data_IF_092147573733
#
_entry.id   IF_092147573733
#
_cell.length_a   1.000
_cell.length_b   1.000
_cell.length_c   1.000
_cell.angle_alpha   90.00
_cell.angle_beta   90.00
_cell.angle_gamma   90.00
#
_symmetry.space_group_name_H-M   'P 1'
#
loop_
_entity.id
_entity.type
_entity.pdbx_description
1 polymer ?
#
# COMPACT_ATOMS: atom_id res chain seq x y z
N UNK A 1 -23.06 -12.79 8.39
CA UNK A 1 -22.53 -11.50 8.91
C UNK A 1 -22.33 -11.04 10.69
N UNK A 2 -21.52 -10.77 10.89
CA UNK A 2 -21.36 -10.19 11.90
C UNK A 2 -21.72 -8.43 11.48
N UNK A 3 -22.97 -7.89 11.84
CA UNK A 3 -22.79 -6.22 11.39
C UNK A 3 -22.32 -5.40 12.79
N UNK A 4 -20.82 -5.62 12.51
CA UNK A 4 -20.17 -4.38 13.47
C UNK A 4 -19.84 -3.35 13.03
N UNK A 5 -19.94 -2.50 13.70
CA UNK A 5 -19.62 -0.76 13.47
C UNK A 5 -17.99 -0.32 12.94
N UNK A 6 -17.69 -0.47 11.91
CA UNK A 6 -16.69 -0.22 11.24
C UNK A 6 -16.14 0.71 10.06
N UNK A 7 -14.72 1.57 10.61
CA UNK A 7 -14.61 2.43 9.52
C UNK A 7 -13.18 2.53 9.38
N UNK A 8 -12.51 2.85 8.41
CA UNK A 8 -11.17 3.22 8.11
C UNK A 8 -10.77 4.59 7.87
N UNK A 9 -9.36 4.60 8.50
CA UNK A 9 -8.96 6.53 8.34
C UNK A 9 -7.90 6.48 7.48
N UNK A 10 -7.34 7.75 7.13
CA UNK A 10 -6.28 7.56 6.26
C UNK A 10 -5.91 9.02 7.34
N UNK A 11 -4.21 8.81 7.10
CA UNK A 11 -3.16 10.01 7.65
C UNK A 11 -1.89 9.58 8.10
N UNK A 12 -1.53 10.80 8.71
CA UNK A 12 -0.02 10.90 8.96
C UNK A 12 0.33 11.46 10.14
N UNK A 13 1.73 11.35 10.85
CA UNK A 13 2.38 12.27 11.89
C UNK A 13 2.09 13.83 11.04
N UNK A 14 2.25 14.29 10.10
CA UNK A 14 2.81 15.15 9.37
C UNK A 14 1.32 16.66 9.64
N UNK A 15 -0.20 15.80 10.02
CA UNK A 15 -1.22 16.22 9.80
C UNK A 15 -1.94 15.80 11.33
N UNK A 16 -1.66 15.61 12.12
CA UNK A 16 -2.00 15.74 13.41
C UNK A 16 -3.02 14.47 13.78
N UNK A 17 -2.95 13.73 13.39
CA UNK A 17 -2.19 12.41 12.67
C UNK A 17 -3.40 12.35 11.09
N UNK A 18 -4.74 12.73 11.28
CA UNK A 18 -6.37 12.37 10.26
C UNK A 18 -5.64 13.40 9.19
N UNK A 19 -6.16 13.06 8.02
CA UNK A 19 -6.61 13.53 6.84
C UNK A 19 -7.99 13.10 6.22
N UNK A 20 -8.41 12.17 5.76
CA UNK A 20 -9.62 11.82 5.94
C UNK A 20 -9.90 10.61 7.28
N UNK A 21 -11.64 10.24 6.86
CA UNK A 21 -11.73 9.44 7.65
C UNK A 21 -13.80 9.82 7.00
N UNK A 22 -14.75 8.61 7.25
CA UNK A 22 -15.61 8.55 7.37
C UNK A 22 -16.72 8.00 8.67
N UNK A 23 -17.29 8.48 8.74
CA UNK A 23 -18.37 7.33 9.87
C UNK A 23 -18.37 6.11 9.51
N UNK A 24 -19.13 5.24 10.61
CA UNK A 24 -19.23 3.43 10.06
C UNK A 24 -20.68 3.41 9.12
N UNK A 25 -21.86 4.42 9.31
CA UNK A 25 -23.05 4.45 8.60
C UNK A 25 -22.97 4.37 7.21
N UNK A 26 -21.91 5.63 6.79
CA UNK A 26 -21.45 6.06 5.76
C UNK A 26 -20.45 5.73 5.09
N UNK A 27 -19.56 4.52 5.94
CA UNK A 27 -18.04 4.19 4.91
C UNK A 27 -18.10 3.40 3.61
N UNK A 28 -17.92 3.85 2.66
CA UNK A 28 -17.94 3.45 1.28
C UNK A 28 -16.78 2.54 1.76
N UNK A 29 -17.19 0.87 1.63
CA UNK A 29 -15.76 -0.20 1.31
C UNK A 29 -14.88 -0.51 0.63
N UNK A 30 -13.22 -0.45 0.96
CA UNK A 30 -12.20 0.39 -0.28
C UNK A 30 -11.94 1.70 0.23
N UNK A 31 -12.45 2.58 0.45
CA UNK A 31 -12.03 3.74 1.12
C UNK A 31 -11.67 3.93 1.86
N UNK A 32 -10.89 5.19 2.72
CA UNK A 32 -10.27 5.99 3.46
C UNK A 32 -11.15 6.87 3.82
N UNK A 33 -12.26 7.39 3.22
CA UNK A 33 -13.53 7.93 3.18
C UNK A 33 -12.96 9.50 2.73
N UNK A 34 -13.48 10.39 3.36
CA UNK A 34 -13.56 11.96 3.05
C UNK A 34 -12.94 12.85 3.58
N UNK A 35 -12.20 13.84 2.83
CA UNK A 35 -10.82 14.69 3.59
C UNK A 35 -12.10 15.33 5.01
N UNK A 36 -11.10 15.04 6.22
CA UNK A 36 -11.54 15.70 7.39
C UNK A 36 -12.00 16.79 7.19
N UNK A 37 -13.25 17.39 8.58
CA UNK A 37 -13.26 18.71 8.46
C UNK A 37 -12.14 19.59 8.87
N UNK A 38 -12.33 20.69 8.16
CA UNK A 38 -11.03 21.90 8.31
C UNK A 38 -9.94 21.40 7.19
N UNK A 39 -9.80 20.47 6.75
CA UNK A 39 -9.17 19.86 5.52
C UNK A 39 -8.94 19.34 4.22
N UNK A 40 -8.69 20.34 3.66
CA UNK A 40 -8.41 20.12 1.93
C UNK A 40 -7.73 19.00 1.33
N UNK A 41 -8.20 17.86 0.69
CA UNK A 41 -7.55 17.14 0.22
C UNK A 41 -7.86 17.35 -1.79
N UNK A 42 -6.65 16.55 -2.62
CA UNK A 42 -7.10 16.88 -3.50
C UNK A 42 -5.68 15.86 -4.20
N UNK A 43 -6.16 15.11 -5.62
CA UNK A 43 -5.37 13.92 -6.02
C UNK A 43 -4.52 14.65 -7.29
N UNK A 44 -3.41 14.88 -7.35
CA UNK A 44 -2.31 15.20 -8.54
C UNK A 44 -2.78 14.29 -9.29
N UNK A 45 -3.46 14.32 -10.18
CA UNK A 45 -3.88 13.55 -11.38
C UNK A 45 -4.76 14.65 -12.94
N UNK A 46 -4.67 14.11 -13.72
CA UNK A 46 -5.01 14.31 -15.29
C UNK A 46 -6.76 13.80 -14.85
N UNK A 47 -7.27 12.91 -14.34
CA UNK A 47 -8.62 12.49 -13.89
C UNK A 47 -8.42 11.57 -12.63
N UNK A 48 -8.56 12.18 -11.51
CA UNK A 48 -8.07 11.74 -10.46
C UNK A 48 -9.17 10.46 -9.26
N UNK A 49 -10.27 10.38 -10.51
CA UNK A 49 -11.33 9.51 -10.70
C UNK A 49 -10.46 7.97 -10.59
N UNK A 50 -10.13 7.74 -11.90
CA UNK A 50 -9.49 6.93 -12.60
C UNK A 50 -8.30 6.71 -12.29
N UNK A 51 -7.19 7.75 -12.73
CA UNK A 51 -5.99 7.96 -12.81
C UNK A 51 -5.36 8.44 -11.41
N UNK A 52 -4.47 7.42 -11.04
CA UNK A 52 -3.95 7.48 -9.23
C UNK A 52 -3.18 8.68 -9.67
N UNK A 53 -2.88 9.52 -8.70
CA UNK A 53 -1.58 10.32 -8.45
C UNK A 53 -1.98 10.49 -6.89
N UNK A 54 -0.64 11.78 -6.67
CA UNK A 54 0.09 12.03 -5.94
C UNK A 54 -1.27 12.21 -4.42
N UNK A 55 -1.29 12.09 -3.60
CA UNK A 55 -2.54 12.54 -2.25
C UNK A 55 -1.83 13.90 -1.99
N UNK A 56 -2.47 14.95 -2.11
CA UNK A 56 -1.96 16.27 -1.20
C UNK A 56 -2.90 16.99 -0.35
N UNK A 57 -2.55 17.40 0.55
CA UNK A 57 -3.61 17.92 1.56
C UNK A 57 -3.11 19.36 2.35
N UNK A 58 -4.05 20.55 2.84
CA UNK A 58 -3.69 21.39 3.30
C UNK A 58 -4.15 21.72 4.83
N UNK A 59 -4.82 22.19 5.46
CA UNK A 59 -5.65 22.77 6.40
C UNK A 59 -5.00 22.83 8.07
N UNK A 60 -5.67 23.30 8.95
CA UNK A 60 -5.50 23.19 10.36
C UNK A 60 -4.49 22.70 11.22
N UNK A 61 -4.78 20.97 10.58
CA UNK A 61 -3.96 19.84 11.52
C UNK A 61 -2.49 19.68 10.44
N UNK A 62 -2.26 20.20 9.58
CA UNK A 62 -1.16 19.99 8.31
C UNK A 62 0.70 20.61 9.73
N UNK A 63 0.97 20.08 9.86
CA UNK A 63 2.53 20.39 10.68
C UNK A 63 3.26 21.93 10.21
N UNK A 64 3.45 22.67 10.74
CA UNK A 64 4.32 23.70 10.55
C UNK A 64 5.49 23.85 10.23
N UNK A 65 6.31 22.41 10.40
CA UNK A 65 7.38 21.57 9.78
C UNK A 65 8.20 20.90 10.82
N UNK A 66 9.46 20.15 9.98
CA UNK A 66 10.33 19.68 10.54
C UNK A 66 11.04 20.58 11.96
N UNK A 67 11.36 19.86 12.98
CA UNK A 67 12.12 20.97 13.83
C UNK A 67 13.63 20.82 13.27
N UNK A 68 14.04 22.51 13.26
CA UNK A 68 15.35 22.62 13.10
C UNK A 68 15.75 22.57 11.30
N UNK A 69 14.66 21.78 10.33
CA UNK A 69 14.87 21.20 9.31
C UNK A 69 14.05 21.57 7.95
N UNK A 70 14.47 23.19 7.75
CA UNK A 70 13.96 23.67 6.95
C UNK A 70 13.99 23.28 5.43
N UNK A 71 14.87 22.84 5.09
CA UNK A 71 15.16 21.76 3.91
C UNK A 71 14.30 20.63 3.59
N UNK A 72 14.22 19.72 4.38
CA UNK A 72 13.07 18.57 4.68
C UNK A 72 11.64 19.14 4.70
N UNK A 73 11.45 20.27 5.19
CA UNK A 73 9.71 21.16 5.26
C UNK A 73 9.59 21.21 4.08
N UNK A 74 10.77 22.30 3.25
CA UNK A 74 10.26 23.03 1.51
C UNK A 74 10.13 21.60 0.80
N UNK A 75 10.72 20.45 0.88
CA UNK A 75 10.58 18.69 0.24
C UNK A 75 9.38 18.60 0.24
N UNK A 76 8.57 18.87 1.33
CA UNK A 76 7.48 18.12 1.44
C UNK A 76 5.78 19.44 1.83
N UNK A 77 6.13 20.50 1.77
CA UNK A 77 5.14 21.20 1.83
C UNK A 77 5.61 22.78 0.52
N UNK A 78 4.94 22.26 -0.13
CA UNK A 78 4.63 23.30 -1.40
C UNK A 78 4.31 24.89 -1.13
N UNK A 79 4.83 25.66 -1.67
CA UNK A 79 4.49 27.19 -2.21
C UNK A 79 3.27 27.76 -1.27
N UNK A 80 2.26 27.01 -1.65
CA UNK A 80 0.94 27.47 -1.65
C UNK A 80 0.34 26.83 -0.17
N UNK A 81 1.15 25.65 0.55
CA UNK A 81 1.03 25.33 1.91
C UNK A 81 -0.07 23.61 1.83
N UNK A 82 0.51 23.48 0.89
CA UNK A 82 0.10 21.83 0.33
C UNK A 82 1.28 20.48 0.96
N UNK A 83 0.53 20.01 2.09
CA UNK A 83 1.49 18.79 2.44
C UNK A 83 1.70 17.57 1.08
N UNK A 84 2.35 17.01 0.90
CA UNK A 84 2.58 16.42 -0.39
C UNK A 84 3.26 15.10 0.47
N UNK A 85 1.81 14.19 0.64
CA UNK A 85 2.21 12.81 1.38
C UNK A 85 2.98 11.52 0.60
N UNK A 86 3.28 11.54 -0.53
CA UNK A 86 3.82 10.46 -1.18
C UNK A 86 3.43 9.57 -1.38
N UNK A 87 1.93 9.24 -0.99
CA UNK A 87 0.77 8.72 -0.90
C UNK A 87 0.23 8.62 -2.44
N UNK A 88 0.28 7.57 -3.51
CA UNK A 88 -0.68 7.93 -4.77
C UNK A 88 -1.97 6.98 -4.26
N UNK A 89 -3.48 7.79 -4.82
CA UNK A 89 -4.82 7.51 -4.82
C UNK A 89 -5.48 8.01 -6.14
N UNK A 90 -6.57 7.52 -5.86
CA UNK A 90 -7.97 7.93 -6.60
C UNK A 90 -9.01 8.50 -5.63
N UNK A 91 -9.38 9.53 -6.16
CA UNK A 91 -10.89 10.16 -5.51
C UNK A 91 -12.16 10.13 -6.30
N UNK A 92 -13.33 9.87 -5.60
CA UNK A 92 -14.35 9.52 -6.47
C UNK A 92 -15.39 10.90 -6.66
N UNK A 93 -16.67 10.88 -7.37
CA UNK A 93 -17.23 12.25 -7.34
C UNK A 93 -17.32 12.44 -5.81
N UNK A 94 -18.06 11.14 -5.13
CA UNK A 94 -18.39 11.63 -3.86
C UNK A 94 -17.39 12.49 -3.03
N UNK A 95 -16.03 12.00 -3.07
CA UNK A 95 -14.94 12.62 -2.33
C UNK A 95 -14.08 11.49 -1.49
N UNK A 96 -14.67 10.47 -1.81
CA UNK A 96 -14.21 9.39 -1.07
C UNK A 96 -12.22 8.96 -1.81
N UNK A 97 -11.85 8.83 -0.76
CA UNK A 97 -10.11 8.40 -0.93
C UNK A 97 -9.67 7.18 -0.91
N UNK A 98 -9.33 6.54 -1.92
CA UNK A 98 -8.26 4.75 -2.33
C UNK A 98 -7.21 5.24 -1.98
N UNK A 99 -6.40 4.85 -1.45
CA UNK A 99 -4.91 4.46 -1.65
C UNK A 99 -4.66 3.63 -2.31
N UNK A 100 -3.53 3.87 -3.32
CA UNK A 100 -3.29 2.46 -4.08
C UNK A 100 -1.69 2.07 -3.34
N UNK A 101 -1.10 3.41 -3.40
CA UNK A 101 0.60 2.91 -2.84
C UNK A 101 1.21 4.03 -2.20
N UNK A 102 2.92 3.49 -2.73
CA UNK A 102 4.00 4.89 -2.30
C UNK A 102 4.10 4.95 -3.35
N UNK A 103 4.39 6.45 -3.84
CA UNK A 103 4.99 6.84 -5.25
C UNK A 103 6.08 6.20 -5.18
N UNK A 104 7.11 6.05 -4.14
CA UNK A 104 8.32 5.84 -4.03
C UNK A 104 8.68 4.22 -4.15
N UNK A 105 7.38 3.32 -3.74
CA UNK A 105 7.37 1.94 -4.51
C UNK A 105 6.91 1.89 -5.70
N UNK A 106 6.37 2.29 -6.31
CA UNK A 106 5.59 1.96 -7.65
C UNK A 106 6.55 1.12 -8.49
N UNK A 107 6.33 0.60 -9.18
CA UNK A 107 7.07 -0.08 -10.19
C UNK A 107 6.67 -0.11 -11.72
N UNK A 108 7.51 0.09 -12.22
CA UNK A 108 7.02 0.38 -14.19
C UNK A 108 7.15 -1.12 -14.74
N UNK A 109 6.11 -1.36 -15.45
CA UNK A 109 5.79 -2.71 -16.10
C UNK A 109 6.46 -2.19 -17.72
N UNK A 110 6.70 -3.24 -18.42
CA UNK A 110 7.41 -3.20 -20.01
C UNK A 110 6.97 -2.82 -20.54
N UNK A 111 5.61 -2.28 -20.60
CA UNK A 111 4.73 -1.34 -21.20
C UNK A 111 4.82 0.46 -21.09
N UNK A 112 5.22 0.23 -19.77
CA UNK A 112 5.06 2.18 -19.02
C UNK A 112 3.74 1.80 -18.03
N UNK A 113 2.91 0.92 -17.92
CA UNK A 113 2.01 0.83 -16.59
C UNK A 113 2.57 1.12 -15.27
N UNK A 114 2.04 1.87 -15.25
CA UNK A 114 2.45 1.88 -13.53
C UNK A 114 1.83 1.45 -12.39
N UNK A 115 2.93 0.35 -11.76
CA UNK A 115 1.85 -1.07 -10.72
C UNK A 115 2.08 -0.60 -9.36
N UNK A 116 1.14 -0.86 -8.82
CA UNK A 116 1.33 -0.08 -7.16
C UNK A 116 1.39 -2.06 -6.40
N UNK A 117 2.77 -1.92 -6.27
CA UNK A 117 2.84 -3.53 -5.44
C UNK A 117 2.02 -3.50 -4.15
N UNK A 118 1.57 -2.46 -3.54
CA UNK A 118 0.73 -2.73 -2.10
C UNK A 118 -0.52 -3.34 -2.57
N UNK A 119 -1.35 -3.04 -3.43
CA UNK A 119 -2.59 -3.67 -4.24
C UNK A 119 -2.41 -5.27 -4.23
N UNK A 120 -0.77 -5.61 -4.73
CA UNK A 120 -1.05 -7.27 -5.19
C UNK A 120 -0.52 -7.85 -3.95
N UNK A 121 0.19 -6.94 -2.95
CA UNK A 121 0.55 -7.73 -1.56
C UNK A 121 -0.50 -7.79 -0.73
N UNK A 122 -1.46 -6.42 -0.30
CA UNK A 122 -2.82 -6.89 0.02
C UNK A 122 -3.74 -7.96 -0.34
N UNK A 123 -3.81 -8.33 -1.59
CA UNK A 123 -4.27 -9.34 -2.28
C UNK A 123 -3.50 -10.88 -1.54
N UNK A 124 -2.30 -10.95 -1.53
CA UNK A 124 -1.27 -12.07 -0.88
C UNK A 124 -1.58 -12.39 0.22
N UNK A 125 -1.32 -11.23 1.02
CA UNK A 125 -1.31 -11.30 2.63
C UNK A 125 -2.56 -11.65 3.05
N UNK A 126 -4.05 -11.69 2.17
CA UNK A 126 -5.23 -12.13 2.67
C UNK A 126 -5.66 -13.73 1.78
N UNK A 127 -4.38 -14.26 1.18
CA UNK A 127 -4.41 -15.79 0.96
C UNK A 127 -4.12 -16.77 2.19
N UNK A 128 -4.12 -17.69 2.26
CA UNK A 128 -3.82 -18.76 3.00
C UNK A 128 -2.68 -19.26 3.16
N UNK A 129 -2.20 -19.31 4.28
CA UNK A 129 -0.51 -19.11 5.10
C UNK A 129 0.13 -17.79 5.04
N UNK A 130 -0.20 -17.09 4.23
CA UNK A 130 0.88 -15.57 3.89
C UNK A 130 0.34 -14.86 5.13
N UNK A 131 1.82 -14.72 6.04
CA UNK A 131 1.62 -13.74 6.81
C UNK A 131 2.29 -12.70 6.54
N UNK A 132 3.20 -11.90 5.63
CA UNK A 132 3.57 -10.71 5.01
C UNK A 132 4.30 -11.34 3.67
N UNK A 133 4.02 -10.27 2.91
CA UNK A 133 4.44 -10.61 1.63
C UNK A 133 4.91 -8.92 0.68
N UNK A 134 6.55 -8.92 -0.02
CA UNK A 134 6.27 -8.06 -1.01
C UNK A 134 6.67 -8.64 -2.18
N UNK A 135 6.03 -7.20 -2.92
CA UNK A 135 6.58 -7.44 -4.61
C UNK A 135 7.24 -6.66 -4.83
N UNK A 136 8.64 -7.30 -5.53
CA UNK A 136 9.77 -6.73 -6.31
C UNK A 136 10.09 -6.96 -7.71
N UNK A 137 10.23 -6.10 -8.07
CA UNK A 137 10.64 -6.41 -9.71
C UNK A 137 12.37 -6.68 -9.76
N UNK A 138 12.31 -7.79 -10.42
CA UNK A 138 13.61 -8.52 -10.68
C UNK A 138 14.11 -7.59 -11.92
N UNK A 139 15.94 -8.29 -12.13
CA UNK A 139 17.02 -7.67 -12.63
C UNK A 139 16.07 -8.09 -14.56
N UNK A 140 15.41 -8.66 -14.87
CA UNK A 140 14.71 -9.37 -15.74
C UNK A 140 13.28 -8.45 -16.36
N UNK A 141 12.93 -7.82 -15.47
CA UNK A 141 11.46 -6.61 -15.42
C UNK A 141 10.77 -7.38 -14.86
N UNK A 142 10.90 -8.85 -14.50
CA UNK A 142 9.31 -9.54 -13.93
C UNK A 142 9.07 -9.08 -12.54
N UNK A 143 7.80 -9.73 -11.78
CA UNK A 143 7.92 -9.45 -10.74
C UNK A 143 7.65 -10.10 -9.62
N UNK A 144 8.25 -10.58 -8.64
CA UNK A 144 8.44 -11.53 -7.82
C UNK A 144 8.20 -11.39 -6.58
N UNK A 145 7.21 -12.28 -6.16
CA UNK A 145 6.34 -12.57 -4.35
C UNK A 145 7.43 -12.77 -4.06
N UNK A 146 7.88 -12.11 -2.68
CA UNK A 146 8.61 -12.69 -1.42
C UNK A 146 7.91 -12.89 -0.36
N UNK A 147 7.56 -13.85 -0.21
CA UNK A 147 6.56 -14.11 0.93
C UNK A 147 7.27 -14.83 2.42
N UNK A 148 6.73 -14.31 3.44
CA UNK A 148 6.95 -15.06 4.67
C UNK A 148 5.36 -15.83 5.26
N UNK A 149 5.24 -17.02 4.93
CA UNK A 149 4.25 -17.65 4.76
C UNK A 149 3.97 -17.69 6.98
N UNK A 150 3.04 -18.22 7.65
CA UNK A 150 2.43 -18.14 8.69
C UNK A 150 2.91 -20.27 8.70
N UNK A 151 3.94 -19.84 9.02
CA UNK A 151 4.70 -21.47 9.74
C UNK A 151 3.73 -22.23 10.72
N UNK A 152 3.47 -20.98 11.72
CA UNK A 152 2.84 -21.90 13.20
C UNK A 152 1.94 -22.22 12.61
N UNK A 153 0.65 -21.94 11.90
CA UNK A 153 -0.17 -22.05 11.64
C UNK A 153 -0.67 -22.89 10.89
N UNK A 154 0.15 -23.21 9.41
CA UNK A 154 0.11 -24.37 8.46
C UNK A 154 1.07 -25.32 9.27
N UNK A 155 1.76 -25.71 10.20
CA UNK A 155 2.25 -26.65 10.95
C UNK A 155 1.24 -27.51 11.84
N UNK A 156 0.58 -26.38 12.52
CA UNK A 156 -0.44 -26.78 13.59
C UNK A 156 -2.20 -27.47 12.53
N UNK A 157 -1.61 -27.18 11.08
CA UNK A 157 -2.67 -27.93 10.28
C UNK A 157 -2.11 -29.02 9.85
N UNK A 158 -1.24 -29.27 10.25
CA UNK A 158 -0.58 -30.85 9.54
C UNK A 158 0.38 -30.66 8.28
N UNK A 159 0.51 -29.66 7.80
CA UNK A 159 1.51 -29.10 6.67
C UNK A 159 2.63 -28.99 7.24
N UNK A 160 3.20 -30.16 5.54
CA UNK A 160 5.30 -30.47 5.76
C UNK A 160 5.38 -28.87 5.16
N UNK A 161 6.73 -28.39 4.89
CA UNK A 161 7.37 -27.59 4.02
C UNK A 161 6.97 -27.69 2.91
N UNK A 162 7.17 -28.80 2.11
CA UNK A 162 6.80 -29.15 1.05
C UNK A 162 5.31 -28.66 0.53
N UNK A 163 4.44 -28.60 1.53
CA UNK A 163 2.78 -28.33 1.16
C UNK A 163 3.39 -26.78 1.25
N UNK A 164 4.06 -26.28 2.30
CA UNK A 164 3.53 -25.08 2.04
C UNK A 164 4.22 -24.29 0.85
N UNK A 165 5.23 -24.50 0.65
CA UNK A 165 6.05 -24.45 -1.01
C UNK A 165 4.73 -24.17 -1.94
N UNK A 166 4.08 -25.54 -2.22
CA UNK A 166 3.14 -25.79 -3.17
C UNK A 166 1.83 -24.99 -3.20
N UNK A 167 1.50 -24.74 -1.42
CA UNK A 167 0.45 -23.35 -1.24
C UNK A 167 0.93 -22.20 -2.10
N UNK A 168 2.25 -22.28 -1.42
CA UNK A 168 2.64 -20.44 -2.04
C UNK A 168 2.50 -20.30 -3.56
N UNK A 169 3.31 -21.65 -4.82
CA UNK A 169 2.62 -21.46 -5.88
C UNK A 169 1.19 -21.65 -6.19
N UNK A 170 0.13 -22.26 -5.29
CA UNK A 170 -0.88 -22.10 -5.78
C UNK A 170 -1.72 -20.96 -5.24
N UNK A 171 -1.44 -20.18 -4.65
CA UNK A 171 -1.55 -18.79 -3.78
C UNK A 171 -1.00 -17.76 -5.22
N UNK A 172 0.05 -18.02 -5.63
CA UNK A 172 0.55 -17.14 -6.83
C UNK A 172 -0.40 -17.67 -8.15
N UNK A 173 -1.09 -19.09 -8.52
CA UNK A 173 -1.85 -18.99 -9.50
C UNK A 173 -2.88 -18.83 -9.22
N UNK A 174 -3.30 -18.39 -8.06
CA UNK A 174 -5.03 -17.76 -7.77
C UNK A 174 -4.90 -16.47 -7.96
N UNK A 175 -3.41 -15.63 -7.67
CA UNK A 175 -3.55 -14.35 -7.17
C UNK A 175 -3.61 -13.68 -9.07
N UNK A 176 -2.70 -14.45 -9.56
CA UNK A 176 -2.57 -14.14 -11.38
C UNK A 176 -4.13 -14.51 -12.03
N UNK A 177 -4.75 -15.08 -11.47
CA UNK A 177 -6.42 -14.79 -12.37
C UNK A 177 -6.89 -13.81 -11.89
N UNK A 178 -6.44 -12.55 -11.07
CA UNK A 178 -7.47 -11.51 -10.18
C UNK A 178 -6.56 -10.10 -10.44
N UNK A 179 -5.31 -10.06 -10.80
CA UNK A 179 -4.60 -9.14 -11.54
C UNK A 179 -4.45 -8.67 -13.14
N UNK A 180 -4.16 -7.66 -13.38
CA UNK A 180 -3.70 -7.08 -14.97
C UNK A 180 -2.52 -7.91 -15.20
N UNK A 181 -2.74 -8.43 -16.59
CA UNK A 181 -1.55 -9.08 -17.26
C UNK A 181 0.11 -8.61 -16.82
N UNK A 182 0.62 -7.18 -16.69
CA UNK A 182 1.62 -6.53 -16.31
C UNK A 182 1.26 -6.94 -14.84
N UNK A 183 0.57 -7.34 -13.81
CA UNK A 183 1.00 -7.25 -12.42
C UNK A 183 1.15 -8.52 -12.42
N UNK A 184 1.11 -9.50 -13.63
CA UNK A 184 1.51 -11.07 -12.78
C UNK A 184 2.32 -11.68 -12.09
N UNK A 185 2.71 -11.94 -10.74
CA UNK A 185 3.69 -12.64 -10.38
C UNK A 185 4.32 -13.97 -11.35
N UNK A 186 5.32 -13.59 -11.33
CA UNK A 186 6.15 -14.48 -12.20
C UNK A 186 6.52 -15.63 -11.52
N UNK A 187 7.05 -15.53 -10.25
CA UNK A 187 7.35 -15.86 -9.19
C UNK A 187 7.67 -16.22 -8.34
N UNK A 188 7.86 -17.17 -7.07
CA UNK A 188 7.72 -16.99 -5.48
C UNK A 188 8.45 -17.13 -5.32
N UNK A 189 9.33 -16.63 -3.77
CA UNK A 189 10.47 -16.84 -3.07
C UNK A 189 10.16 -16.75 -1.48
N UNK A 190 10.56 -18.04 -1.15
CA UNK A 190 9.93 -18.21 0.73
C UNK A 190 10.93 -17.76 1.19
N UNK A 191 10.59 -16.95 2.34
CA UNK A 191 11.69 -16.29 3.51
C UNK A 191 10.87 -17.40 4.69
N UNK A 192 12.02 -17.34 5.86
CA UNK A 192 11.76 -18.43 6.92
C UNK A 192 12.42 -17.74 7.99
N UNK A 193 11.94 -16.13 7.58
CA UNK A 193 11.74 -15.41 8.89
C UNK A 193 11.35 -13.90 8.18
N UNK A 194 10.51 -13.25 9.29
CA UNK A 194 10.30 -12.25 9.53
C UNK A 194 11.02 -11.25 8.54
N UNK A 195 10.23 -10.54 7.49
CA UNK A 195 10.74 -9.13 7.24
C UNK A 195 11.42 -8.18 7.92
N UNK A 196 12.33 -7.05 7.89
CA UNK A 196 12.75 -6.33 8.50
C UNK A 196 11.71 -5.47 8.83
N UNK A 197 11.53 -4.44 9.90
CA UNK A 197 10.53 -3.74 9.79
C UNK A 197 11.24 -2.46 10.88
N UNK A 198 10.87 -1.00 10.30
CA UNK A 198 11.06 0.38 10.87
C UNK A 198 9.93 0.42 12.36
N UNK A 199 10.37 1.00 13.19
CA UNK A 199 9.28 1.17 14.77
C UNK A 199 7.95 1.55 14.53
N UNK A 200 8.03 2.03 13.74
CA UNK A 200 6.18 2.16 12.52
C UNK A 200 5.95 0.43 12.12
N UNK A 201 6.45 -0.31 12.54
CA UNK A 201 5.77 -1.85 11.96
C UNK A 201 5.68 -1.60 9.99
N UNK A 202 6.57 -0.87 9.32
CA UNK A 202 6.21 -0.88 8.02
C UNK A 202 7.79 -1.75 7.39
N UNK A 203 7.72 -2.87 6.73
CA UNK A 203 8.83 -3.04 5.72
C UNK A 203 10.07 -2.56 5.09
N UNK A 204 10.92 -2.78 5.54
CA UNK A 204 11.94 -1.99 5.00
C UNK A 204 12.27 -2.62 3.66
N UNK A 205 11.54 -2.44 2.76
CA UNK A 205 12.13 -2.86 0.95
C UNK A 205 13.19 -2.70 0.39
N UNK A 206 14.23 -1.52 1.00
CA UNK A 206 15.51 -1.51 0.53
C UNK A 206 15.70 -2.47 0.96
N UNK A 207 15.95 -3.33 1.86
CA UNK A 207 16.98 -4.56 1.78
C UNK A 207 16.28 -5.80 1.04
N UNK A 208 15.09 -5.95 0.57
CA UNK A 208 15.02 -6.97 -0.49
C UNK A 208 14.91 -6.84 -1.76
N UNK A 209 15.19 -5.90 -2.00
CA UNK A 209 15.19 -5.35 -3.30
C UNK A 209 16.49 -6.26 -4.36
N UNK A 210 16.18 -6.37 -5.42
CA UNK A 210 17.93 -7.48 -6.20
C UNK A 210 18.94 -6.09 -6.55
N UNK A 211 19.88 -5.81 -6.00
CA UNK A 211 20.85 -5.11 -6.32
C UNK A 211 20.97 -5.11 -7.98
N UNK A 212 20.99 -3.99 -8.13
CA UNK A 212 21.26 -2.99 -9.54
C UNK A 212 22.11 -3.34 -9.92
#
# INVERSE_FOLDING_TARGET
>A
SINFPYTVGYGMTECGPIISYEDWVNFKAGSCGKSAPRMETKILSVDPQNVPGEIVTRGDNVMLGYYKNEEATAGVIDEEGWLHTGDLGVMDAEGNITIKGRSKNMLLGPSGQNIYPEEIEDKLNNMLYVNESIVIQALDGKLVALIYPDFDLAFANGLTEDDIVKQMEANRVALNQEVAAYEQIARVKIYHEEFEKTPKKSIKRFLYQEAR
#
